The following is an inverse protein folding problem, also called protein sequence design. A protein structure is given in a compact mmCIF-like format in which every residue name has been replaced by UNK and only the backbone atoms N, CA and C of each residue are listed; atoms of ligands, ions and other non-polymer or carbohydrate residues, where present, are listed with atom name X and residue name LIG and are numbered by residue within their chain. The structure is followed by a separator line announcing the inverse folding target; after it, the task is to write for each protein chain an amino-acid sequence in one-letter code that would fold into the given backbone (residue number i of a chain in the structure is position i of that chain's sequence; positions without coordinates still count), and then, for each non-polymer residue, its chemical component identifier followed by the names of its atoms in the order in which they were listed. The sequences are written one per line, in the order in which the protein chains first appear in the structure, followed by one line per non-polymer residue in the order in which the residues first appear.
data_IF_517914090792
#
_entry.id   IF_517914090792
#
_cell.length_a   1.000
_cell.length_b   1.000
_cell.length_c   1.000
_cell.angle_alpha   90.00
_cell.angle_beta   90.00
_cell.angle_gamma   90.00
#
_symmetry.space_group_name_H-M   'P 1'
#
loop_
_entity.id
_entity.type
_entity.pdbx_description
1 polymer ?
#
# COMPACT_ATOMS: atom_id res chain seq x y z
N UNK A 1 4.20 -2.00 8.69
CA UNK A 1 4.63 -2.98 9.03
C UNK A 1 3.58 -4.69 8.70
N UNK A 2 2.13 -4.44 9.45
CA UNK A 2 1.61 -5.34 9.45
C UNK A 2 1.35 -6.26 8.06
N UNK A 3 0.76 -5.34 7.28
CA UNK A 3 0.64 -5.72 5.71
C UNK A 3 1.46 -6.25 5.33
N UNK A 4 3.04 -6.37 5.30
CA UNK A 4 3.99 -6.97 4.93
C UNK A 4 4.42 -8.50 5.96
N UNK A 5 4.57 -8.19 7.70
CA UNK A 5 3.54 -9.42 7.97
C UNK A 5 2.87 -10.28 7.19
N UNK A 6 1.38 -9.92 7.47
CA UNK A 6 0.81 -10.80 6.50
C UNK A 6 1.41 -11.26 5.36
N UNK A 7 1.78 -10.93 4.32
CA UNK A 7 2.14 -11.47 3.59
C UNK A 7 3.14 -12.16 2.99
N UNK A 8 4.24 -11.99 3.81
CA UNK A 8 5.65 -12.68 4.02
C UNK A 8 5.84 -13.60 5.13
N UNK A 9 4.96 -13.66 6.49
CA UNK A 9 6.06 -13.73 7.64
C UNK A 9 6.80 -12.74 8.58
N UNK A 10 7.44 -12.09 7.30
CA UNK A 10 8.62 -11.18 7.86
C UNK A 10 8.12 -9.72 8.89
N UNK A 11 8.96 -9.38 10.00
CA UNK A 11 8.60 -8.19 10.77
C UNK A 11 9.42 -7.19 10.16
N UNK A 12 9.52 -6.56 9.42
CA UNK A 12 10.75 -5.41 9.16
C UNK A 12 10.44 -3.79 10.21
N UNK A 13 11.53 -4.17 10.63
CA UNK A 13 11.83 -2.41 11.76
C UNK A 13 11.14 -1.19 11.27
N UNK A 14 9.90 -0.80 11.61
CA UNK A 14 9.84 0.94 10.98
C UNK A 14 11.13 1.66 11.93
N UNK A 15 11.49 2.78 11.21
CA UNK A 15 12.21 3.75 11.18
C UNK A 15 11.33 5.17 11.12
N UNK A 16 11.31 6.21 11.87
CA UNK A 16 11.60 7.85 11.16
C UNK A 16 12.84 7.87 10.40
N UNK A 17 12.78 8.80 9.67
CA UNK A 17 14.03 9.28 8.45
C UNK A 17 13.93 10.61 8.31
N UNK A 18 14.74 11.92 8.23
CA UNK A 18 14.81 13.05 7.95
C UNK A 18 14.39 13.15 6.95
N UNK A 19 13.99 14.09 6.58
CA UNK A 19 13.63 14.64 5.24
C UNK A 19 14.37 14.70 4.51
N UNK A 20 14.46 13.97 3.28
CA UNK A 20 15.60 13.60 2.11
C UNK A 20 16.12 12.37 2.00
N UNK A 21 16.15 12.28 3.44
CA UNK A 21 16.75 10.82 3.68
C UNK A 21 16.58 9.88 2.93
N UNK A 22 16.91 8.76 2.54
CA UNK A 22 16.58 7.33 1.85
C UNK A 22 17.47 6.09 2.57
N UNK A 23 16.99 4.40 3.25
CA UNK A 23 17.93 3.86 3.69
C UNK A 23 17.76 3.11 2.76
N UNK A 24 19.04 2.02 1.92
CA UNK A 24 19.63 0.94 1.59
C UNK A 24 18.68 -0.53 2.04
N UNK A 25 18.73 -0.87 1.05
CA UNK A 25 17.81 -2.47 1.16
C UNK A 25 16.59 -2.04 2.43
N UNK A 26 16.16 -1.28 1.78
CA UNK A 26 14.41 -0.91 2.42
C UNK A 26 13.56 -0.42 1.66
N UNK A 27 12.05 -0.29 2.55
CA UNK A 27 11.08 -0.06 2.11
C UNK A 27 11.21 1.75 2.38
N UNK A 28 11.73 2.13 1.38
CA UNK A 28 11.19 3.69 1.76
C UNK A 28 9.98 4.64 1.43
N UNK A 29 9.22 5.11 2.43
CA UNK A 29 8.36 6.24 2.03
C UNK A 29 8.10 7.56 1.94
N UNK A 30 7.94 8.25 1.29
CA UNK A 30 7.83 10.05 1.17
C UNK A 30 6.52 10.50 0.33
N UNK A 31 6.64 11.64 0.66
CA UNK A 31 5.75 12.56 0.20
C UNK A 31 6.56 13.58 -0.83
N UNK A 32 5.80 13.44 -2.29
CA UNK A 32 5.96 14.19 -3.42
C UNK A 32 5.34 15.22 -3.84
N UNK A 33 5.61 16.38 -3.70
CA UNK A 33 4.49 17.84 -3.82
C UNK A 33 4.03 17.99 -5.53
N UNK A 34 4.97 17.61 -6.12
CA UNK A 34 4.99 17.10 -7.37
C UNK A 34 3.99 16.11 -8.73
N UNK A 35 3.59 15.48 -7.69
CA UNK A 35 2.50 14.24 -8.23
C UNK A 35 1.04 15.13 -8.22
N UNK A 36 0.52 15.18 -9.29
CA UNK A 36 -0.61 16.28 -9.36
C UNK A 36 -1.95 15.85 -8.51
N UNK A 37 -1.99 14.13 -8.34
CA UNK A 37 -3.05 13.43 -7.59
C UNK A 37 -3.45 13.44 -6.47
N UNK A 38 -3.98 14.12 -5.55
CA UNK A 38 -3.79 13.93 -3.98
C UNK A 38 -3.25 12.32 -3.70
N UNK A 39 -4.56 11.45 -4.66
CA UNK A 39 -4.12 9.71 -3.97
C UNK A 39 -3.22 9.42 -5.25
N UNK A 40 -2.58 10.07 -5.72
CA UNK A 40 -1.59 9.40 -6.63
C UNK A 40 -0.12 9.01 -6.14
N UNK A 41 0.63 8.14 -6.67
CA UNK A 41 1.58 7.84 -6.04
C UNK A 41 2.69 7.12 -7.34
N UNK A 42 3.90 7.62 -7.21
CA UNK A 42 5.07 6.46 -7.85
C UNK A 42 6.00 5.17 -6.57
N UNK A 43 5.64 4.27 -7.26
CA UNK A 43 6.38 3.40 -6.80
C UNK A 43 7.90 2.68 -7.65
N UNK A 44 8.82 2.74 -6.86
CA UNK A 44 10.15 2.29 -7.90
C UNK A 44 10.81 1.27 -6.86
N UNK A 45 11.06 0.04 -8.04
CA UNK A 45 12.11 -1.02 -7.62
C UNK A 45 13.13 -0.93 -7.91
N UNK A 46 14.12 -0.66 -7.43
CA UNK A 46 15.65 -1.10 -7.91
C UNK A 46 16.34 -2.19 -6.68
N UNK A 47 17.77 -2.35 -7.41
CA UNK A 47 18.72 -3.01 -6.53
C UNK A 47 19.19 -2.60 -5.37
N UNK A 48 18.71 -1.86 -4.83
CA UNK A 48 19.09 -0.67 -3.80
C UNK A 48 18.14 -0.48 -3.05
N UNK A 49 16.71 -1.21 -2.92
CA UNK A 49 15.30 -1.24 -2.54
C UNK A 49 14.11 -0.36 -3.26
N UNK A 50 13.14 -0.38 -2.15
CA UNK A 50 11.72 0.27 -2.90
C UNK A 50 11.36 2.07 -2.06
N UNK A 51 10.74 2.44 -3.15
CA UNK A 51 10.82 3.61 -2.87
C UNK A 51 9.36 3.97 -3.59
N UNK A 52 8.40 4.35 -2.27
CA UNK A 52 6.94 4.95 -2.52
C UNK A 52 6.85 5.77 -2.08
N UNK A 53 6.50 6.80 -3.12
CA UNK A 53 6.72 8.62 -3.29
C UNK A 53 4.71 8.79 -3.16
N UNK A 54 4.06 9.57 -2.55
CA UNK A 54 2.52 9.52 -3.02
C UNK A 54 2.61 11.33 -2.92
N UNK A 55 1.49 11.98 -3.34
CA UNK A 55 1.24 13.09 -3.14
C UNK A 55 0.80 13.82 -1.66
N UNK A 56 0.10 13.13 -1.19
CA UNK A 56 -0.28 12.45 0.07
C UNK A 56 -0.12 11.23 0.80
N UNK A 57 -0.61 11.37 2.24
CA UNK A 57 -0.68 10.13 2.63
C UNK A 57 -1.34 9.00 2.14
N UNK A 58 -2.34 9.14 1.22
CA UNK A 58 -3.25 8.72 0.67
C UNK A 58 -2.92 7.91 -0.48
N UNK A 59 -1.69 8.91 -1.13
CA UNK A 59 -1.25 8.23 -2.01
C UNK A 59 0.36 7.14 -1.41
N UNK A 60 0.82 7.81 -0.83
CA UNK A 60 1.52 6.60 -0.12
C UNK A 60 1.08 5.49 0.35
N UNK A 61 -0.07 5.29 1.12
CA UNK A 61 -1.14 4.12 1.05
C UNK A 61 -1.25 3.24 0.51
N UNK A 62 -2.08 3.87 -0.54
CA UNK A 62 -2.39 2.98 -2.28
C UNK A 62 -0.91 2.70 -2.97
N UNK A 63 0.11 3.09 -3.16
CA UNK A 63 1.38 2.87 -3.03
C UNK A 63 2.06 1.56 -2.54
N UNK A 64 1.58 1.33 -0.95
CA UNK A 64 1.53 0.00 -0.17
C UNK A 64 1.09 -0.68 -0.53
N UNK A 65 -0.15 -0.45 -0.98
CA UNK A 65 -1.56 -1.69 -1.49
C UNK A 65 -0.95 -2.24 -2.25
N UNK A 66 -0.48 -1.54 -3.55
CA UNK A 66 0.04 -1.42 -4.65
C UNK A 66 1.55 -3.20 -4.41
N UNK A 67 2.31 -2.90 -3.72
CA UNK A 67 3.47 -3.14 -3.22
C UNK A 67 3.26 -4.63 -2.61
N UNK A 68 1.73 -4.65 -1.75
CA UNK A 68 1.43 -5.54 -1.25
C UNK A 68 0.74 -7.00 -2.08
N UNK A 69 -0.39 -6.27 -3.55
CA UNK A 69 -0.57 -7.29 -3.91
C UNK A 69 0.59 -7.89 -5.25
N UNK A 70 1.71 -6.92 -5.25
CA UNK A 70 2.90 -7.42 -5.99
C UNK A 70 3.65 -8.72 -5.52
N UNK A 71 3.52 -9.10 -3.83
CA UNK A 71 3.58 -10.19 -3.62
C UNK A 71 3.17 -11.47 -3.57
N UNK A 72 3.81 -12.64 -4.14
CA UNK A 72 3.17 -13.45 -4.65
C UNK A 72 2.33 -14.03 -3.10
N UNK A 73 1.50 -14.94 -3.23
CA UNK A 73 0.74 -15.16 -2.03
C UNK A 73 1.34 -16.42 -1.52
N UNK A 74 2.13 -17.39 -2.06
CA UNK A 74 2.79 -18.34 -1.67
C UNK A 74 4.17 -17.80 -0.82
N UNK A 75 4.52 -16.61 -1.13
CA UNK A 75 5.94 -15.97 -0.51
C UNK A 75 6.43 -16.32 0.82
N UNK A 76 5.52 -16.66 1.69
CA UNK A 76 5.70 -17.25 3.38
C UNK A 76 6.91 -17.62 3.45
N UNK A 77 8.07 -17.16 4.30
CA UNK A 77 9.20 -17.70 4.47
C UNK A 77 10.09 -18.02 3.10
N UNK A 78 10.14 -17.39 2.27
CA UNK A 78 10.58 -17.35 0.83
C UNK A 78 11.31 -15.73 0.64
N UNK A 79 12.05 -15.88 -0.55
CA UNK A 79 13.13 -14.81 -1.08
C UNK A 79 11.90 -14.62 -1.65
N UNK A 80 11.67 -13.31 -1.88
CA UNK A 80 10.65 -12.80 -2.78
C UNK A 80 11.48 -11.40 -4.31
N UNK A 81 11.37 -11.90 -5.18
CA UNK A 81 11.97 -10.89 -6.28
C UNK A 81 10.95 -10.50 -6.75
N UNK A 82 11.13 -9.06 -6.55
CA UNK A 82 10.29 -8.61 -7.76
C UNK A 82 10.85 -7.47 -8.97
N UNK A 83 10.32 -7.52 -9.71
CA UNK A 83 10.58 -7.10 -11.26
C UNK A 83 11.45 -5.51 -11.09
N UNK A 84 12.76 -5.07 -11.26
CA UNK A 84 13.21 -3.68 -11.15
C UNK A 84 12.74 -3.11 -12.32
N UNK A 85 11.42 -1.67 -11.67
CA UNK A 85 11.15 -0.69 -12.66
C UNK A 85 10.36 -0.08 -12.16
N UNK A 86 9.41 1.36 -12.19
CA UNK A 86 8.31 2.58 -11.75
C UNK A 86 7.09 2.30 -12.25
N UNK A 87 5.98 2.31 -11.25
CA UNK A 87 4.75 2.16 -11.75
C UNK A 87 4.31 3.50 -11.33
N UNK A 88 3.50 4.51 -11.89
CA UNK A 88 2.65 5.17 -11.68
C UNK A 88 1.93 5.27 -11.87
N UNK A 89 0.79 5.64 -10.96
CA UNK A 89 -0.82 5.43 -10.74
C UNK A 89 -1.43 6.32 -9.85
N UNK A 90 -2.64 6.22 -10.44
CA UNK A 90 -3.44 7.00 -9.83
C UNK A 90 -5.29 7.05 -9.65
N UNK A 91 -5.86 7.40 -8.85
CA UNK A 91 -7.80 6.94 -9.27
C UNK A 91 -8.09 7.80 -10.74
N UNK A 92 -9.37 7.00 -11.04
CA UNK A 92 -9.62 7.16 -12.07
C UNK A 92 -10.31 8.21 -11.85
N UNK A 93 -11.74 8.06 -10.43
CA UNK A 93 -12.72 8.40 -9.97
C UNK A 93 -12.47 8.82 -8.43
N UNK A 94 -12.81 10.40 -8.47
CA UNK A 94 -12.96 10.54 -6.67
C UNK A 94 -13.19 10.38 -5.88
N UNK A 95 -14.75 9.87 -6.25
CA UNK A 95 -15.71 9.05 -6.07
C UNK A 95 -15.54 7.84 -5.86
N UNK A 96 -15.29 6.84 -4.96
CA UNK A 96 -15.63 5.59 -4.87
C UNK A 96 -16.21 5.04 -3.40
N UNK A 97 -16.96 4.16 -3.68
CA UNK A 97 -17.49 3.57 -2.32
C UNK A 97 -18.60 2.16 -3.06
N UNK A 98 -18.62 1.62 -1.97
CA UNK A 98 -19.87 0.54 -1.98
C UNK A 98 -21.46 1.04 -0.70
N UNK A 99 -22.17 0.17 -1.00
CA UNK A 99 -23.29 0.70 -0.10
C UNK A 99 -23.55 -0.32 0.47
N UNK A 100 -23.63 -0.55 2.19
CA UNK A 100 -24.31 -1.73 2.62
C UNK A 100 -25.59 -1.46 3.17
N UNK A 101 -26.61 -2.29 2.90
CA UNK A 101 -27.73 -1.93 4.14
C UNK A 101 -27.89 -2.86 4.98
N UNK A 102 -27.65 -2.40 6.10
CA UNK A 102 -27.95 -2.48 7.72
C UNK A 102 -28.92 -2.98 8.26
N UNK A 103 -29.99 -1.91 7.91
CA UNK A 103 -31.35 -1.77 8.31
C UNK A 103 -32.28 -2.70 7.97
N UNK A 104 -32.53 -3.22 6.46
CA UNK A 104 -33.35 -4.53 5.87
C UNK A 104 -32.72 -6.16 6.06
N UNK A 105 -31.51 -6.01 6.47
CA UNK A 105 -30.33 -7.45 7.51
C UNK A 105 -29.69 -6.81 7.99
N UNK A 106 -29.63 -7.49 9.00
CA UNK A 106 -28.65 -7.34 10.62
C UNK A 106 -27.61 -8.01 10.13
N UNK A 107 -26.19 -7.11 9.89
CA UNK A 107 -24.98 -8.07 10.41
C UNK A 107 -24.41 -7.72 11.48
N UNK A 108 -23.30 -8.81 11.92
CA UNK A 108 -22.98 -8.81 13.32
C UNK A 108 -21.48 -7.48 12.71
N UNK A 109 -21.17 -6.99 13.78
CA UNK A 109 -20.28 -6.39 13.59
C UNK A 109 -18.55 -6.21 12.94
N UNK A 110 -18.75 -8.24 13.29
CA UNK A 110 -17.68 -8.52 12.10
C UNK A 110 -17.23 -8.61 11.28
N UNK A 111 -18.23 -8.63 10.34
CA UNK A 111 -19.14 -8.84 9.41
C UNK A 111 -18.05 -7.83 8.31
N UNK A 112 -19.27 -6.10 8.97
CA UNK A 112 -19.13 -5.14 8.83
C UNK A 112 -17.47 -4.98 8.74
N UNK A 113 -16.26 -5.15 9.42
CA UNK A 113 -15.27 -4.82 9.77
C UNK A 113 -14.83 -5.83 8.79
N UNK A 114 -14.91 -7.44 8.48
CA UNK A 114 -14.47 -8.20 7.15
C UNK A 114 -14.73 -7.18 6.04
N UNK A 115 -15.83 -6.33 5.76
CA UNK A 115 -16.56 -5.61 4.96
C UNK A 115 -15.90 -4.73 4.82
N UNK A 116 -15.42 -3.77 5.19
CA UNK A 116 -14.48 -2.83 5.45
C UNK A 116 -13.25 -2.63 4.86
N UNK A 117 -12.34 -3.75 5.43
CA UNK A 117 -11.10 -4.08 4.74
C UNK A 117 -10.47 -4.02 3.09
N UNK A 118 -11.71 -4.95 2.51
CA UNK A 118 -11.30 -4.83 1.18
C UNK A 118 -11.69 -3.76 0.34
N UNK A 119 -12.46 -2.89 0.87
CA UNK A 119 -12.92 -1.43 0.23
C UNK A 119 -11.15 -0.69 0.33
N UNK A 120 -10.94 -0.89 1.79
CA UNK A 120 -10.01 0.20 1.89
C UNK A 120 -8.16 -0.43 1.26
N UNK A 121 -8.04 -1.40 0.70
CA UNK A 121 -7.44 -2.26 0.31
C UNK A 121 -7.04 -2.34 -1.16
N UNK A 122 -8.32 -2.21 -2.20
CA UNK A 122 -8.90 -2.33 -3.57
C UNK A 122 -9.74 -0.97 -4.00
N UNK A 123 -9.58 0.04 -3.12
CA UNK A 123 -10.61 1.34 -3.62
C UNK A 123 -9.61 2.37 -3.91
#
# INVERSE_FOLDING_TARGET
SGYIRQATGYTPPVKGLKDGETAKHAINLGLDADIANKEGYVLTTTSEGIQINGQTENGVFYGCQTLRKSIPAEAQGADILLPAGSIKDEPRFTYRGMHLDVCRHFFPLEFIKEYIFPLASDG
#
